data_IF_405762356422
#
_entry.id   IF_405762356422
#
_cell.length_a   1.000
_cell.length_b   1.000
_cell.length_c   1.000
_cell.angle_alpha   90.00
_cell.angle_beta   90.00
_cell.angle_gamma   90.00
#
_symmetry.space_group_name_H-M   'P 1'
#
loop_
_entity.id
_entity.type
_entity.pdbx_description
1 polymer ?
#
# COMPACT_ATOMS: atom_id res chain seq x y z
N UNK A 1 -4.46 3.83 -28.88
CA UNK A 1 -5.15 2.62 -27.62
C UNK A 1 -5.50 2.65 -26.58
N UNK A 2 -6.95 2.82 -26.23
CA UNK A 2 -8.03 3.34 -25.27
C UNK A 2 -8.78 1.94 -25.09
N UNK A 3 -8.71 1.72 -23.67
CA UNK A 3 -9.66 1.01 -23.02
C UNK A 3 -8.59 0.01 -22.11
N UNK A 4 -7.57 0.10 -21.54
CA UNK A 4 -7.08 -1.17 -20.61
C UNK A 4 -7.82 -0.87 -18.94
N UNK A 5 -9.37 -1.18 -18.72
CA UNK A 5 -9.43 -1.28 -17.14
C UNK A 5 -8.45 -1.54 -16.41
N UNK A 6 -8.35 -0.92 -15.58
CA UNK A 6 -7.91 -1.70 -13.63
C UNK A 6 -7.70 -2.94 -14.17
N UNK A 7 -6.43 -3.62 -14.67
CA UNK A 7 -6.66 -5.66 -14.80
C UNK A 7 -6.98 -5.58 -13.12
N UNK A 8 -7.85 -6.48 -13.12
CA UNK A 8 -8.16 -7.04 -12.22
C UNK A 8 -6.70 -7.43 -10.85
N UNK A 9 -5.91 -7.87 -12.07
CA UNK A 9 -4.22 -8.17 -11.07
C UNK A 9 -4.03 -7.15 -10.14
N UNK A 10 -4.44 -5.77 -10.93
CA UNK A 10 -3.71 -4.23 -10.36
C UNK A 10 -4.09 -4.19 -8.91
N UNK A 11 -5.74 -4.42 -8.61
CA UNK A 11 -6.56 -3.88 -7.73
C UNK A 11 -6.09 -5.26 -6.79
N UNK A 12 -6.23 -6.68 -7.18
CA UNK A 12 -5.27 -7.43 -6.38
C UNK A 12 -4.18 -7.23 -5.33
N UNK A 13 -3.19 -7.11 -6.24
CA UNK A 13 -1.90 -6.73 -5.88
C UNK A 13 -1.87 -5.48 -4.75
N UNK A 14 -2.80 -4.29 -4.95
CA UNK A 14 -2.86 -3.00 -4.10
C UNK A 14 -3.21 -3.96 -2.57
N UNK A 15 -4.65 -4.74 -2.78
CA UNK A 15 -4.92 -5.43 -1.86
C UNK A 15 -3.93 -6.53 -0.88
N UNK A 16 -3.75 -6.68 -1.72
CA UNK A 16 -2.31 -8.14 -1.37
C UNK A 16 -1.35 -7.26 -0.48
N UNK A 17 -0.92 -6.01 -1.05
CA UNK A 17 -0.07 -4.74 -0.17
C UNK A 17 -0.06 -4.63 0.68
N UNK A 18 -1.38 -3.97 0.83
CA UNK A 18 -2.49 -3.66 1.93
C UNK A 18 -2.58 -4.64 3.72
N UNK A 19 -2.17 -5.92 2.90
CA UNK A 19 -2.58 -6.62 3.94
C UNK A 19 -1.41 -7.23 4.61
N UNK A 20 -0.48 -7.43 3.46
CA UNK A 20 1.30 -7.55 4.20
C UNK A 20 1.60 -6.48 5.13
N UNK A 21 1.45 -4.92 4.81
CA UNK A 21 1.54 -4.32 5.74
C UNK A 21 0.88 -4.10 6.78
N UNK A 22 -0.13 -4.27 6.32
CA UNK A 22 -1.26 -4.40 8.44
C UNK A 22 -0.02 -5.81 9.00
N UNK A 23 0.02 -6.69 8.38
CA UNK A 23 1.16 -8.01 8.97
C UNK A 23 2.31 -7.87 9.53
N UNK A 24 2.77 -6.71 8.78
CA UNK A 24 4.15 -6.15 9.00
C UNK A 24 3.98 -5.35 10.41
N UNK A 25 3.08 -4.23 10.48
CA UNK A 25 2.90 -3.38 11.27
C UNK A 25 2.24 -4.43 12.60
N UNK A 26 1.33 -5.34 12.59
CA UNK A 26 1.18 -6.09 13.58
C UNK A 26 2.28 -6.89 14.52
N UNK A 27 2.85 -7.35 13.66
CA UNK A 27 4.27 -8.38 14.24
C UNK A 27 5.43 -6.72 14.72
N UNK A 28 5.56 -5.95 13.84
CA UNK A 28 6.61 -4.66 14.40
C UNK A 28 6.04 -4.18 16.07
N UNK A 29 4.55 -4.76 16.08
CA UNK A 29 3.76 -4.19 17.60
C UNK A 29 3.54 -5.16 18.67
N UNK A 30 4.05 -6.66 17.94
CA UNK A 30 4.19 -7.72 18.84
C UNK A 30 5.61 -7.93 19.49
N UNK A 31 6.93 -7.65 18.20
CA UNK A 31 8.32 -7.32 18.60
C UNK A 31 8.38 -6.23 20.08
N UNK A 32 7.40 -5.28 19.69
CA UNK A 32 7.67 -3.69 20.58
C UNK A 32 7.02 -4.41 22.17
N UNK A 33 6.03 -5.46 21.98
CA UNK A 33 5.46 -5.61 23.48
C UNK A 33 6.31 -6.26 24.03
N UNK A 34 6.98 -7.04 23.42
CA UNK A 34 8.16 -8.18 24.07
C UNK A 34 9.20 -7.51 24.63
N UNK A 35 9.63 -6.35 24.14
CA UNK A 35 10.94 -5.65 24.50
C UNK A 35 10.85 -5.22 25.59
N UNK A 36 11.84 -5.78 26.33
CA UNK A 36 12.20 -5.49 27.56
C UNK A 36 13.40 -5.56 27.99
N UNK A 37 14.36 -5.56 28.96
CA UNK A 37 16.00 -5.33 28.98
C UNK A 37 16.47 -6.33 28.64
N UNK A 38 16.27 -7.40 28.80
CA UNK A 38 16.83 -8.67 28.56
C UNK A 38 16.51 -9.04 26.92
N UNK A 39 15.55 -8.55 26.57
CA UNK A 39 15.45 -8.38 24.98
C UNK A 39 15.55 -7.27 24.07
N UNK A 40 15.98 -6.81 24.42
CA UNK A 40 16.68 -4.98 23.77
C UNK A 40 16.40 -5.15 22.27
N UNK A 41 17.28 -6.33 21.90
CA UNK A 41 17.35 -6.51 20.51
C UNK A 41 15.99 -6.50 19.58
N UNK A 42 15.06 -6.46 20.28
CA UNK A 42 13.37 -6.82 19.42
C UNK A 42 12.67 -5.43 19.05
N UNK A 43 13.74 -4.37 19.91
CA UNK A 43 13.45 -2.96 19.41
C UNK A 43 13.88 -2.89 17.65
N UNK A 44 14.85 -3.25 17.22
CA UNK A 44 15.14 -3.37 15.99
C UNK A 44 14.21 -4.07 14.89
N UNK A 45 13.87 -4.81 14.81
CA UNK A 45 13.10 -5.47 14.21
C UNK A 45 11.91 -4.91 14.09
N UNK A 46 11.21 -4.66 15.53
CA UNK A 46 9.92 -4.18 15.62
C UNK A 46 9.87 -2.48 15.25
N UNK A 47 10.84 -1.71 15.06
CA UNK A 47 11.32 -0.29 14.44
C UNK A 47 11.07 -0.41 12.75
N UNK A 48 11.65 -1.44 12.39
CA UNK A 48 11.78 -1.80 10.92
C UNK A 48 10.79 -2.34 10.30
N UNK A 49 9.81 -3.39 10.95
CA UNK A 49 8.01 -3.97 10.74
C UNK A 49 7.52 -2.77 10.65
N UNK A 50 7.33 -1.58 11.82
CA UNK A 50 6.43 -0.95 11.74
C UNK A 50 7.05 0.34 10.53
N UNK A 51 7.81 0.77 10.63
CA UNK A 51 8.59 1.75 9.81
C UNK A 51 7.99 1.12 8.12
N UNK A 52 8.80 -0.21 7.65
CA UNK A 52 8.46 -0.75 6.61
C UNK A 52 7.15 -1.05 6.30
N UNK A 53 6.08 -1.40 7.14
CA UNK A 53 4.60 -1.31 6.82
C UNK A 53 4.13 -0.41 6.85
N UNK A 54 4.09 1.12 7.41
CA UNK A 54 3.62 2.27 6.84
C UNK A 54 4.46 2.72 5.56
N UNK A 55 5.86 2.60 5.03
CA UNK A 55 6.09 3.29 3.75
C UNK A 55 4.91 2.14 2.85
N UNK A 56 4.95 0.79 3.03
CA UNK A 56 4.11 -0.11 1.93
C UNK A 56 2.20 0.44 1.77
N UNK A 57 2.07 1.13 3.35
CA UNK A 57 0.40 2.05 3.35
C UNK A 57 0.65 2.84 2.30
N UNK A 58 1.47 3.65 2.11
CA UNK A 58 1.83 5.00 1.52
C UNK A 58 1.93 4.97 0.16
N UNK A 59 3.11 3.70 0.12
CA UNK A 59 2.73 3.27 -1.49
C UNK A 59 1.73 2.90 -2.41
N UNK A 60 0.87 1.50 -1.08
CA UNK A 60 -0.82 1.18 -1.65
C UNK A 60 -1.76 3.06 -2.75
N UNK A 61 -1.25 3.85 -1.33
CA UNK A 61 -2.44 4.54 -1.45
C UNK A 61 -1.77 5.51 -2.47
N UNK A 62 -0.41 5.71 -2.80
CA UNK A 62 0.00 6.53 -3.86
C UNK A 62 -0.29 5.45 -5.41
N UNK A 63 -0.43 3.97 -5.18
CA UNK A 63 -1.01 3.58 -6.30
C UNK A 63 -2.94 3.75 -6.42
N UNK A 64 -3.22 3.53 -5.28
CA UNK A 64 -4.78 4.00 -5.73
C UNK A 64 -5.02 5.34 -6.60
N UNK A 65 -4.26 6.35 -5.58
CA UNK A 65 -4.16 7.90 -6.31
C UNK A 65 -3.75 7.72 -7.76
N UNK A 66 -2.70 7.26 -8.05
CA UNK A 66 -2.37 6.99 -9.20
C UNK A 66 -3.58 6.45 -10.48
N UNK A 67 -4.07 5.41 -10.04
CA UNK A 67 -5.40 4.59 -10.44
C UNK A 67 -6.26 5.52 -11.05
N UNK A 68 -6.87 6.32 -9.92
CA UNK A 68 -8.02 7.48 -9.67
C UNK A 68 -7.52 8.62 -10.70
N UNK A 69 -6.76 9.00 -10.87
CA UNK A 69 -5.97 10.42 -11.56
C UNK A 69 -6.06 9.59 -13.11
N UNK A 70 -5.62 8.29 -13.68
CA UNK A 70 -5.63 7.67 -14.97
C UNK A 70 -7.28 7.47 -15.22
N UNK A 71 -8.01 7.10 -14.21
CA UNK A 71 -9.19 7.41 -14.59
C UNK A 71 -10.37 8.38 -15.14
N UNK A 72 -10.12 9.39 -14.11
CA UNK A 72 -9.89 10.89 -14.36
C UNK A 72 -9.84 11.31 -15.91
N UNK A 73 -8.33 11.28 -16.15
CA UNK A 73 -7.82 11.37 -17.35
C UNK A 73 -8.50 10.62 -18.55
N UNK A 74 -8.70 9.92 -18.79
CA UNK A 74 -9.69 9.22 -19.66
C UNK A 74 -11.28 9.33 -20.01
N UNK A 75 -12.05 9.65 -18.88
CA UNK A 75 -13.31 10.49 -18.57
C UNK A 75 -12.88 12.12 -19.48
N UNK A 76 -12.03 13.00 -19.14
CA UNK A 76 -11.88 14.00 -19.50
C UNK A 76 -11.67 13.62 -21.52
N UNK A 77 -10.98 13.18 -21.82
CA UNK A 77 -10.67 12.67 -23.34
C UNK A 77 -12.15 11.82 -23.74
N UNK A 78 -12.99 11.18 -23.25
CA UNK A 78 -14.19 10.75 -23.84
C UNK A 78 -15.14 11.60 -23.63
N UNK A 79 -15.25 12.64 -22.85
CA UNK A 79 -16.18 14.06 -22.95
C UNK A 79 -15.83 14.64 -23.99
N UNK A 80 -14.47 14.63 -24.32
CA UNK A 80 -14.14 15.96 -25.62
C UNK A 80 -14.14 15.13 -26.97
N UNK A 81 -14.29 13.75 -26.53
CA UNK A 81 -14.08 13.09 -28.06
C UNK A 81 -15.99 12.54 -28.47
N UNK A 82 -16.56 13.18 -27.99
CA UNK A 82 -18.42 12.84 -28.13
C UNK A 82 -18.90 13.86 -28.40
N UNK A 83 -18.01 15.40 -29.27
CA UNK A 83 -18.63 16.40 -29.46
C UNK A 83 -18.06 16.31 -30.93
#
# INVERSE_FOLDING_TARGET
MIGKEPRLRTIVAINLQLVFALMLIAYGWVCWSWTSAEWWGLAVPAFLCMAGGTIAIIAAINRIVALIGRERSIDGFKRQGSA
#
